data_IF_732450168181
#
_entry.id   IF_732450168181
#
_cell.length_a   1.000
_cell.length_b   1.000
_cell.length_c   1.000
_cell.angle_alpha   90.00
_cell.angle_beta   90.00
_cell.angle_gamma   90.00
#
_symmetry.space_group_name_H-M   'P 1'
#
loop_
_entity.id
_entity.type
_entity.pdbx_description
1 polymer ?
#
# COMPACT_ATOMS: atom_id res chain seq x y z
N UNK A 1 10.24 -44.74 17.98
CA UNK A 1 9.39 -43.66 16.75
C UNK A 1 8.65 -43.22 18.08
N UNK A 2 9.60 -41.63 18.09
CA UNK A 2 9.19 -40.95 19.41
C UNK A 2 9.31 -39.16 18.00
N UNK A 3 7.68 -39.15 18.30
CA UNK A 3 7.54 -37.80 17.01
C UNK A 3 8.50 -36.72 17.36
N UNK A 4 9.11 -35.67 16.35
CA UNK A 4 9.74 -34.48 16.52
C UNK A 4 8.70 -33.57 16.51
N UNK A 5 8.16 -33.11 17.67
CA UNK A 5 7.52 -31.69 17.85
C UNK A 5 8.45 -31.01 17.43
N UNK A 6 9.35 -30.33 16.34
CA UNK A 6 9.56 -29.61 16.44
C UNK A 6 8.82 -27.72 16.58
N UNK A 7 8.89 -27.58 17.80
CA UNK A 7 8.60 -26.25 18.59
C UNK A 7 9.16 -25.24 17.82
N UNK A 8 8.70 -24.69 16.19
CA UNK A 8 9.24 -23.81 15.80
C UNK A 8 9.33 -22.36 17.14
N UNK A 9 10.43 -22.48 18.11
CA UNK A 9 10.83 -21.29 18.77
C UNK A 9 10.68 -20.14 18.01
N UNK A 10 9.69 -19.34 18.58
CA UNK A 10 9.19 -18.23 17.63
C UNK A 10 9.80 -17.25 18.51
N UNK A 11 10.41 -16.36 18.06
CA UNK A 11 10.66 -14.67 19.00
C UNK A 11 10.11 -15.20 20.00
N UNK A 12 10.62 -14.52 21.03
CA UNK A 12 9.45 -14.57 22.59
C UNK A 12 8.19 -13.45 22.03
N UNK A 13 8.70 -12.50 21.37
CA UNK A 13 7.49 -11.60 20.71
C UNK A 13 6.34 -12.26 20.19
N UNK A 14 6.72 -13.22 19.52
CA UNK A 14 5.26 -13.65 18.65
C UNK A 14 4.66 -15.16 19.81
N UNK A 15 5.62 -15.71 20.72
CA UNK A 15 4.93 -16.17 21.99
C UNK A 15 3.39 -15.53 22.27
N UNK A 16 4.21 -14.38 22.92
CA UNK A 16 3.29 -13.37 23.82
C UNK A 16 2.24 -12.80 22.81
N UNK A 17 2.42 -12.44 21.83
CA UNK A 17 1.27 -12.28 20.70
C UNK A 17 0.45 -13.30 20.25
N UNK A 18 0.51 -14.63 20.15
CA UNK A 18 -0.28 -15.56 20.30
C UNK A 18 -0.81 -15.96 21.44
N UNK A 19 -0.07 -15.32 22.66
CA UNK A 19 -1.15 -15.98 23.85
C UNK A 19 -2.15 -14.80 24.20
N UNK A 20 -2.03 -13.35 23.28
CA UNK A 20 -2.69 -12.52 24.13
C UNK A 20 -3.92 -12.65 22.74
N UNK A 21 -3.23 -12.95 21.06
CA UNK A 21 -4.64 -13.47 20.98
C UNK A 21 -5.74 -14.59 20.83
N UNK A 22 -5.34 -15.08 21.28
CA UNK A 22 -5.95 -16.63 22.33
C UNK A 22 -7.21 -16.04 23.57
N UNK A 23 -6.48 -14.76 23.92
CA UNK A 23 -7.66 -14.01 25.04
C UNK A 23 -8.97 -13.23 24.42
N UNK A 24 -8.35 -13.12 23.27
CA UNK A 24 -9.50 -12.00 22.13
C UNK A 24 -10.97 -12.72 22.19
N UNK A 25 -12.18 -12.10 21.78
CA UNK A 25 -13.31 -12.86 21.26
C UNK A 25 -13.30 -12.82 19.76
N UNK A 26 -14.11 -13.53 19.91
CA UNK A 26 -13.89 -13.74 18.18
C UNK A 26 -14.37 -12.78 17.10
N UNK A 27 -15.33 -11.53 17.52
CA UNK A 27 -15.70 -10.51 16.64
C UNK A 27 -14.48 -9.49 16.35
N UNK A 28 -12.92 -9.74 17.54
CA UNK A 28 -11.74 -8.57 17.93
C UNK A 28 -10.67 -9.35 16.39
N UNK A 29 -10.83 -11.04 16.13
CA UNK A 29 -9.58 -11.65 15.78
C UNK A 29 -10.11 -10.98 14.26
N UNK A 30 -10.91 -11.13 13.13
CA UNK A 30 -11.26 -10.70 12.24
C UNK A 30 -10.39 -9.00 12.06
N UNK A 31 -10.36 -8.32 13.38
CA UNK A 31 -10.03 -7.00 12.93
C UNK A 31 -8.09 -6.94 12.74
N UNK A 32 -7.75 -8.11 14.00
CA UNK A 32 -6.16 -8.05 14.12
C UNK A 32 -5.66 -9.14 12.77
N UNK A 33 -6.83 -9.94 12.38
CA UNK A 33 -6.26 -10.43 11.12
C UNK A 33 -6.08 -9.23 9.26
N UNK A 34 -7.16 -8.55 9.87
CA UNK A 34 -7.09 -7.59 8.81
C UNK A 34 -5.93 -6.22 8.94
N UNK A 35 -5.46 -5.72 10.21
CA UNK A 35 -4.24 -5.46 10.67
C UNK A 35 -3.27 -6.12 10.37
N UNK A 36 -2.92 -7.35 10.43
CA UNK A 36 -1.51 -8.35 9.87
C UNK A 36 -1.76 -8.30 8.24
N UNK A 37 -3.20 -8.66 7.79
CA UNK A 37 -2.60 -8.49 6.33
C UNK A 37 -2.54 -7.19 5.52
N UNK A 38 -2.69 -5.88 6.53
CA UNK A 38 -2.17 -4.48 6.14
C UNK A 38 -0.65 -4.67 6.24
N UNK A 39 -0.22 -4.76 7.32
CA UNK A 39 1.32 -4.71 7.48
C UNK A 39 2.17 -5.70 6.29
N UNK A 40 1.14 -6.82 6.23
CA UNK A 40 2.15 -7.36 5.05
C UNK A 40 1.55 -6.92 3.34
N UNK A 41 0.77 -6.16 3.27
CA UNK A 41 0.73 -5.86 2.11
C UNK A 41 1.32 -4.36 1.89
N UNK A 42 1.38 -3.77 3.12
CA UNK A 42 2.55 -2.52 3.01
C UNK A 42 3.91 -2.69 2.48
N UNK A 43 3.96 -4.16 3.73
CA UNK A 43 5.56 -4.03 3.25
C UNK A 43 5.87 -4.60 1.78
N UNK A 44 4.84 -5.38 1.37
CA UNK A 44 5.22 -5.76 -0.17
C UNK A 44 5.13 -4.47 -1.16
N UNK A 45 4.48 -3.45 -0.79
CA UNK A 45 4.14 -2.31 -1.70
C UNK A 45 5.45 -1.14 -1.05
N UNK A 46 5.96 -1.38 -0.30
CA UNK A 46 7.31 -0.34 0.35
C UNK A 46 8.51 -1.33 -0.82
N UNK A 47 8.40 -2.47 -0.78
CA UNK A 47 9.50 -3.54 -1.30
C UNK A 47 9.68 -3.36 -3.35
N UNK A 48 7.84 -2.86 -3.73
CA UNK A 48 7.69 -2.80 -4.65
C UNK A 48 7.51 -1.25 -5.46
N UNK A 49 8.50 -0.77 -4.71
CA UNK A 49 8.95 0.79 -5.70
C UNK A 49 9.03 0.18 -6.58
N UNK A 50 8.31 0.67 -7.38
CA UNK A 50 8.87 0.95 -8.65
C UNK A 50 10.19 1.35 -9.14
N UNK A 51 11.19 1.03 -10.28
CA UNK A 51 11.83 2.29 -10.32
C UNK A 51 11.49 3.46 -11.14
N UNK A 52 11.76 4.71 -10.64
CA UNK A 52 11.07 5.39 -11.42
C UNK A 52 10.49 5.78 -12.83
N UNK A 53 9.67 5.20 -13.16
CA UNK A 53 9.11 4.99 -14.21
C UNK A 53 9.83 6.04 -15.03
N UNK A 54 11.06 6.44 -16.07
CA UNK A 54 10.90 7.65 -16.60
C UNK A 54 10.17 7.71 -18.04
N UNK A 55 9.57 8.45 -17.68
CA UNK A 55 8.08 8.86 -18.82
C UNK A 55 8.70 9.48 -20.01
N UNK A 56 9.57 8.57 -20.48
CA UNK A 56 9.65 9.04 -21.86
C UNK A 56 8.92 9.29 -23.15
N UNK A 57 8.31 10.35 -23.20
CA UNK A 57 7.11 10.54 -24.39
C UNK A 57 7.77 9.74 -26.13
N UNK A 58 8.83 9.63 -25.92
CA UNK A 58 9.32 8.84 -27.08
C UNK A 58 8.74 7.10 -27.33
N UNK A 59 8.22 6.52 -26.03
CA UNK A 59 8.74 5.10 -25.52
C UNK A 59 6.15 5.41 -25.54
N UNK A 60 6.18 6.41 -25.13
CA UNK A 60 4.90 6.51 -24.44
C UNK A 60 4.00 7.07 -25.41
N UNK A 61 3.76 7.05 -26.88
CA UNK A 61 2.50 8.17 -27.34
C UNK A 61 1.51 8.75 -27.14
N UNK A 62 1.06 7.95 -25.76
CA UNK A 62 -0.30 8.38 -25.08
C UNK A 62 0.37 9.36 -24.13
N UNK A 63 1.39 9.04 -23.62
CA UNK A 63 2.27 10.49 -22.67
C UNK A 63 2.27 11.51 -23.28
N UNK A 64 2.25 11.69 -24.90
CA UNK A 64 2.68 12.60 -25.80
C UNK A 64 0.91 13.86 -25.41
N UNK A 65 0.04 12.44 -25.50
CA UNK A 65 -1.34 13.35 -25.48
C UNK A 65 -1.93 13.73 -24.37
N UNK A 66 -1.39 12.97 -23.17
CA UNK A 66 -1.56 13.66 -21.62
C UNK A 66 -0.65 14.18 -21.41
N UNK A 67 -0.49 15.23 -21.99
CA UNK A 67 0.26 16.59 -21.47
C UNK A 67 0.91 17.85 -22.49
N UNK A 68 0.43 17.33 -23.77
CA UNK A 68 0.34 18.13 -25.54
C UNK A 68 -1.04 18.12 -25.62
N UNK A 69 -1.82 18.41 -24.89
CA UNK A 69 -3.10 19.65 -24.71
C UNK A 69 -2.20 20.98 -24.46
N UNK A 70 -1.97 21.41 -25.35
CA UNK A 70 -0.84 22.94 -25.47
C UNK A 70 -1.02 23.64 -24.50
N UNK A 71 -0.69 24.38 -24.07
CA UNK A 71 -0.89 25.18 -22.79
C UNK A 71 -1.70 25.72 -22.01
N UNK A 72 -1.12 26.60 -20.69
CA UNK A 72 -2.26 26.66 -19.42
C UNK A 72 -3.32 27.36 -20.03
N UNK A 73 -3.73 27.32 -20.43
CA UNK A 73 -5.44 27.93 -21.41
C UNK A 73 -6.96 27.56 -20.59
N UNK A 74 -6.48 26.33 -20.57
CA UNK A 74 -7.75 25.56 -19.81
C UNK A 74 -7.77 25.62 -18.29
N UNK A 75 -6.36 26.14 -17.73
CA UNK A 75 -6.65 26.30 -16.33
C UNK A 75 -6.34 27.94 -15.86
N UNK A 76 -6.03 28.60 -17.36
CA UNK A 76 -5.94 30.08 -17.43
C UNK A 76 -7.14 30.61 -16.50
N UNK A 77 -7.11 30.68 -15.57
CA UNK A 77 -8.59 31.89 -15.18
C UNK A 77 -9.67 30.96 -14.54
N UNK A 78 -9.22 30.13 -14.17
CA UNK A 78 -9.93 29.57 -13.82
C UNK A 78 -10.84 29.75 -11.98
N UNK A 79 -9.90 30.64 -11.50
CA UNK A 79 -10.21 31.07 -10.38
C UNK A 79 -11.34 32.25 -10.57
N UNK A 80 -10.73 33.02 -11.85
CA UNK A 80 -11.58 33.92 -12.09
C UNK A 80 -13.11 33.81 -12.55
N UNK A 81 -13.16 32.42 -13.20
CA UNK A 81 -14.17 32.26 -13.84
C UNK A 81 -15.18 31.39 -12.92
N UNK A 82 -14.63 30.26 -11.42
CA UNK A 82 -15.02 29.82 -10.42
C UNK A 82 -15.59 30.64 -9.35
N UNK A 83 -15.11 31.50 -9.29
CA UNK A 83 -15.24 32.68 -7.64
C UNK A 83 -15.43 34.26 -7.86
N UNK A 84 -15.17 34.71 -9.22
CA UNK A 84 -15.34 36.12 -9.65
C UNK A 84 -14.06 36.96 -9.34
N UNK A 85 -14.45 38.52 -9.25
CA UNK A 85 -13.47 39.31 -8.69
C UNK A 85 -14.10 38.89 -6.74
#
# INVERSE_FOLDING_TARGET
MQEDRSVSAGTPLKERLAQEIDKLPEDRLQEVLNFVRYLLSREQMARKKEPEMDLDPAKDPILSFIGGVSLGTLAKDIDRELYGE
#
